data_IF_977455150540
#
_entry.id   IF_977455150540
#
_cell.length_a   1.000
_cell.length_b   1.000
_cell.length_c   1.000
_cell.angle_alpha   90.00
_cell.angle_beta   90.00
_cell.angle_gamma   90.00
#
_symmetry.space_group_name_H-M   'P 1'
#
loop_
_entity.id
_entity.type
_entity.pdbx_description
1 polymer ?
#
# COMPACT_ATOMS: atom_id res chain seq x y z
N UNK A 1 0.83 15.60 9.57
CA UNK A 1 1.94 15.99 8.48
C UNK A 1 2.46 14.69 8.74
N UNK A 2 3.16 13.69 7.21
CA UNK A 2 3.64 12.39 7.45
C UNK A 2 5.29 12.86 6.51
N UNK A 3 6.32 12.68 7.49
CA UNK A 3 7.80 12.52 7.00
C UNK A 3 8.14 12.08 5.57
N UNK A 4 8.98 12.17 5.05
CA UNK A 4 9.42 10.79 4.19
C UNK A 4 9.94 10.24 4.54
N UNK A 5 9.59 9.23 4.34
CA UNK A 5 10.40 7.69 4.69
C UNK A 5 9.63 6.75 5.77
N UNK A 6 8.61 7.71 6.16
CA UNK A 6 8.03 7.23 7.35
C UNK A 6 7.08 5.81 6.98
N UNK A 7 6.93 4.78 8.01
CA UNK A 7 5.98 3.85 7.79
C UNK A 7 4.64 4.08 8.81
N UNK A 8 3.29 4.50 8.00
CA UNK A 8 2.57 5.06 8.94
C UNK A 8 1.24 3.85 8.92
N UNK A 9 0.64 3.15 10.14
CA UNK A 9 -0.63 2.58 9.96
C UNK A 9 -1.54 3.08 10.27
N UNK A 10 -3.11 3.01 9.88
CA UNK A 10 -3.79 3.57 9.92
C UNK A 10 -4.79 2.11 10.45
N UNK A 11 -5.09 2.37 12.08
CA UNK A 11 -5.86 0.85 12.66
C UNK A 11 -7.13 1.85 13.41
N UNK A 12 -7.81 0.71 13.25
CA UNK A 12 -9.19 0.78 13.90
C UNK A 12 -10.68 0.20 13.55
N UNK A 13 -11.48 0.02 14.27
CA UNK A 13 -12.49 -0.79 13.47
C UNK A 13 -13.04 -0.90 11.99
N UNK A 14 -13.47 -1.73 11.49
CA UNK A 14 -13.92 -1.58 10.44
C UNK A 14 -15.23 -0.57 9.49
N UNK A 15 -15.00 -0.26 8.92
CA UNK A 15 -16.05 0.65 8.47
C UNK A 15 -15.78 2.50 9.23
N UNK A 16 -14.32 2.56 10.09
CA UNK A 16 -13.63 4.08 10.74
C UNK A 16 -13.36 5.27 9.54
N UNK A 17 -13.22 4.60 8.56
CA UNK A 17 -12.76 5.42 7.45
C UNK A 17 -11.15 5.38 6.66
N UNK A 18 -10.64 4.08 7.19
CA UNK A 18 -9.48 4.08 7.10
C UNK A 18 -9.40 3.91 5.12
N UNK A 19 -9.98 3.53 4.46
CA UNK A 19 -9.99 3.29 3.21
C UNK A 19 -10.70 4.11 2.69
N UNK A 20 -11.27 5.28 3.04
CA UNK A 20 -11.62 6.40 2.57
C UNK A 20 -10.58 7.39 2.48
N UNK A 21 -9.86 7.34 3.92
CA UNK A 21 -8.48 8.19 4.02
C UNK A 21 -7.24 7.56 3.06
N UNK A 22 -7.16 6.30 2.42
CA UNK A 22 -6.48 5.55 1.78
C UNK A 22 -6.58 6.00 -0.08
N UNK A 23 -8.08 6.21 -0.24
CA UNK A 23 -8.77 6.72 -1.53
C UNK A 23 -8.73 8.15 -1.99
N UNK A 24 -8.36 9.29 -0.73
CA UNK A 24 -8.40 10.70 -0.69
C UNK A 24 -6.57 10.79 -0.86
N UNK A 25 -5.99 9.84 -0.42
CA UNK A 25 -4.28 9.73 -0.73
C UNK A 25 -3.74 9.95 -1.95
N UNK A 26 -4.40 8.59 -2.85
CA UNK A 26 -4.39 8.37 -3.82
C UNK A 26 -5.04 8.84 -5.00
N UNK A 27 -5.64 9.74 -4.67
CA UNK A 27 -6.89 10.69 -5.57
C UNK A 27 -7.25 9.78 -5.98
N UNK A 28 -8.27 8.75 -6.05
CA UNK A 28 -9.61 8.22 -5.92
C UNK A 28 -10.55 8.88 -5.49
N UNK A 29 -10.82 9.56 -4.66
CA UNK A 29 -11.40 10.67 -4.04
C UNK A 29 -10.91 12.19 -4.33
N UNK A 30 -11.46 12.89 -4.86
CA UNK A 30 -12.87 13.01 -5.67
C UNK A 30 -13.34 12.58 -7.27
N UNK A 31 -11.78 12.11 -7.80
CA UNK A 31 -11.74 12.02 -8.89
C UNK A 31 -12.47 10.40 -9.92
N UNK A 32 -12.62 9.17 -8.52
CA UNK A 32 -13.34 8.12 -9.06
C UNK A 32 -14.56 7.85 -8.52
N UNK A 33 -14.60 8.37 -7.12
CA UNK A 33 -15.82 7.74 -6.06
C UNK A 33 -16.55 9.29 -6.24
N UNK A 34 -17.30 9.19 -6.21
CA UNK A 34 -18.45 11.04 -6.32
C UNK A 34 -18.01 11.12 -4.90
N UNK A 35 -18.17 12.14 -4.10
CA UNK A 35 -18.19 12.81 -2.87
C UNK A 35 -17.36 14.01 -2.80
N UNK A 36 -17.93 15.10 -2.01
CA UNK A 36 -18.07 16.17 -1.10
C UNK A 36 -15.92 16.66 -0.43
N UNK A 37 -14.77 16.37 -0.91
CA UNK A 37 -14.20 16.79 -0.30
C UNK A 37 -14.16 18.40 0.14
N UNK A 38 -13.76 18.63 1.35
CA UNK A 38 -13.30 19.76 1.95
C UNK A 38 -12.28 19.80 2.75
N UNK A 39 -11.12 20.84 2.61
CA UNK A 39 -9.63 20.80 2.44
C UNK A 39 -9.15 20.26 1.69
N UNK A 40 -7.54 19.51 1.69
CA UNK A 40 -7.07 19.97 0.75
C UNK A 40 -6.00 18.89 1.43
N UNK A 41 -5.03 17.91 0.22
CA UNK A 41 -4.47 17.01 0.88
C UNK A 41 -3.36 17.33 -0.54
N UNK A 42 -1.63 17.85 0.34
CA UNK A 42 -0.49 18.00 -0.25
C UNK A 42 0.12 16.64 -0.37
N UNK A 43 1.12 16.24 -1.22
CA UNK A 43 1.80 15.73 -1.46
C UNK A 43 3.29 16.10 -2.70
N UNK A 44 4.53 15.89 -2.02
CA UNK A 44 5.75 16.74 -2.71
C UNK A 44 5.42 18.39 -2.76
N UNK A 45 4.28 19.14 -2.06
CA UNK A 45 4.22 20.24 -2.93
C UNK A 45 2.68 20.28 -3.88
N UNK A 46 2.04 19.56 -4.21
CA UNK A 46 1.08 19.02 -5.22
C UNK A 46 -0.15 18.60 -4.65
N UNK A 47 -1.41 19.39 -4.74
CA UNK A 47 -2.39 19.13 -4.10
C UNK A 47 -2.85 18.07 -5.26
N UNK A 48 -3.13 16.90 -4.31
CA UNK A 48 -3.55 15.91 -5.08
C UNK A 48 -5.22 16.12 -5.08
N UNK A 49 -6.26 16.63 -4.56
CA UNK A 49 -7.56 16.83 -5.28
C UNK A 49 -7.49 17.58 -6.63
N UNK A 50 -6.58 18.26 -6.91
CA UNK A 50 -6.74 19.32 -8.05
C UNK A 50 -5.71 18.49 -9.44
N UNK A 51 -4.95 18.04 -9.54
CA UNK A 51 -4.35 17.20 -10.59
C UNK A 51 -5.11 16.25 -11.22
N UNK A 52 -5.35 15.52 -12.60
CA UNK A 52 -5.48 14.33 -12.92
C UNK A 52 -4.91 13.11 -12.43
N UNK A 53 -5.89 11.98 -11.74
CA UNK A 53 -5.52 10.76 -11.24
C UNK A 53 -4.25 10.34 -11.99
N UNK A 54 -3.75 10.84 -12.93
CA UNK A 54 -2.89 9.67 -13.94
C UNK A 54 -1.19 10.05 -13.33
N UNK A 55 -1.18 11.45 -13.28
CA UNK A 55 -0.29 12.24 -12.44
C UNK A 55 -0.08 11.72 -11.06
N UNK A 56 -0.96 11.96 -10.11
CA UNK A 56 -1.05 11.59 -8.68
C UNK A 56 -0.32 9.60 -8.66
N UNK A 57 -1.13 8.73 -9.83
CA UNK A 57 -0.28 7.37 -9.81
C UNK A 57 1.04 7.32 -10.43
N UNK A 58 1.73 8.64 -10.86
CA UNK A 58 3.10 8.51 -10.77
C UNK A 58 4.04 8.31 -9.56
N UNK A 59 3.52 9.13 -8.39
CA UNK A 59 3.91 9.40 -6.67
C UNK A 59 3.42 8.50 -6.08
N UNK A 60 2.42 8.23 -5.95
CA UNK A 60 1.23 7.29 -5.21
C UNK A 60 1.20 6.00 -6.04
N UNK A 61 1.65 5.11 -5.40
CA UNK A 61 1.26 3.42 -5.68
C UNK A 61 0.49 2.74 -4.84
N UNK A 62 -0.44 2.43 -5.50
CA UNK A 62 -1.40 1.60 -4.17
C UNK A 62 -1.76 0.31 -5.06
N UNK A 63 -1.72 -0.57 -3.66
CA UNK A 63 -1.81 -1.81 -3.46
C UNK A 63 -3.87 -2.33 -2.73
N UNK A 64 -4.36 -2.75 -3.45
CA UNK A 64 -5.55 -3.05 -2.53
C UNK A 64 -5.98 -3.95 -1.98
N UNK A 65 -7.00 -4.17 -1.10
CA UNK A 65 -7.24 -5.04 -0.57
C UNK A 65 -7.67 -6.67 -1.13
N UNK A 66 -8.08 -6.21 -2.00
CA UNK A 66 -8.21 -7.40 -3.10
C UNK A 66 -7.37 -7.61 -4.35
N UNK A 67 -6.46 -8.49 -4.42
CA UNK A 67 -5.53 -8.12 -5.68
C UNK A 67 -6.20 -8.18 -6.77
N UNK A 68 -7.11 -9.34 -6.71
CA UNK A 68 -8.00 -9.94 -8.23
C UNK A 68 -8.66 -8.63 -8.46
N UNK A 69 -9.01 -7.47 -8.00
CA UNK A 69 -9.38 -6.37 -8.61
C UNK A 69 -8.98 -5.51 -9.31
N UNK A 70 -7.17 -5.71 -9.26
CA UNK A 70 -6.25 -4.66 -9.51
C UNK A 70 -5.63 -5.16 -10.95
N UNK A 71 -6.10 -6.29 -11.43
CA UNK A 71 -5.52 -7.08 -12.53
C UNK A 71 -6.32 -6.84 -13.23
N UNK A 72 -5.67 -6.94 -14.55
CA UNK A 72 -5.76 -6.63 -15.82
C UNK A 72 -5.08 -7.72 -17.07
N UNK A 73 -4.23 -8.67 -16.69
CA UNK A 73 -3.35 -9.12 -17.32
C UNK A 73 -3.71 -10.67 -16.89
N UNK A 74 -3.40 -11.63 -17.80
CA UNK A 74 -3.63 -12.93 -17.85
C UNK A 74 -2.55 -13.75 -17.18
N UNK A 75 -1.06 -12.52 -17.84
CA UNK A 75 0.44 -13.15 -17.40
C UNK A 75 0.64 -12.66 -16.47
N UNK A 76 1.69 -13.06 -15.20
CA UNK A 76 2.16 -12.22 -14.54
C UNK A 76 2.59 -11.57 -15.06
N UNK A 77 4.19 -11.14 -16.03
CA UNK A 77 4.65 -10.43 -16.82
C UNK A 77 4.32 -9.53 -17.33
N UNK A 78 3.03 -9.26 -17.65
CA UNK A 78 2.58 -8.46 -18.29
C UNK A 78 1.81 -7.25 -17.34
N UNK A 79 1.39 -7.89 -16.19
CA UNK A 79 0.74 -7.69 -15.45
C UNK A 79 1.68 -6.54 -14.56
N UNK A 80 2.85 -7.04 -14.48
CA UNK A 80 3.77 -6.78 -13.50
C UNK A 80 4.14 -5.08 -14.48
N UNK A 81 4.43 -5.37 -16.25
CA UNK A 81 5.16 -4.04 -16.83
C UNK A 81 3.48 -3.22 -17.35
N UNK A 82 2.92 -3.18 -16.62
CA UNK A 82 1.28 -3.03 -17.60
C UNK A 82 1.04 -1.39 -17.04
N UNK A 83 1.59 -1.26 -15.45
CA UNK A 83 1.47 0.44 -15.48
C UNK A 83 2.78 1.26 -16.01
N UNK A 84 4.10 0.38 -16.35
CA UNK A 84 5.13 1.67 -16.90
C UNK A 84 4.54 1.89 -18.57
N UNK A 85 4.34 0.23 -19.20
CA UNK A 85 3.43 0.57 -20.44
C UNK A 85 2.68 1.99 -21.17
N UNK A 86 1.85 1.60 -20.03
CA UNK A 86 0.94 2.69 -19.61
C UNK A 86 1.13 4.12 -20.13
N UNK A 87 2.02 4.25 -18.81
CA UNK A 87 3.06 5.79 -18.73
C UNK A 87 4.27 5.78 -20.28
N UNK A 88 3.48 4.95 -20.83
CA UNK A 88 4.86 4.87 -22.49
C UNK A 88 6.23 5.06 -22.45
N UNK A 89 6.36 4.13 -21.06
CA UNK A 89 8.08 3.99 -21.08
C UNK A 89 8.76 3.53 -22.29
N UNK A 90 9.99 3.60 -22.56
CA UNK A 90 10.77 2.71 -23.46
C UNK A 90 10.74 1.64 -22.93
N UNK A 91 11.12 0.46 -23.66
CA UNK A 91 10.72 -0.76 -23.69
C UNK A 91 12.11 -1.07 -23.01
N UNK A 92 13.26 -0.99 -22.85
CA UNK A 92 14.74 -1.04 -22.27
C UNK A 92 14.43 -0.81 -21.13
N UNK A 93 14.09 0.36 -20.78
CA UNK A 93 13.80 0.84 -19.27
C UNK A 93 12.78 0.01 -18.28
N UNK A 94 11.51 -0.45 -19.09
CA UNK A 94 10.82 -1.26 -18.81
C UNK A 94 11.42 -2.79 -18.58
N UNK A 95 12.33 -3.44 -19.34
CA UNK A 95 12.86 -4.30 -19.32
C UNK A 95 14.03 -4.38 -17.96
N UNK A 96 14.90 -3.02 -17.68
CA UNK A 96 15.75 -3.26 -16.42
C UNK A 96 15.14 -2.97 -15.39
N UNK A 97 13.57 -2.19 -15.16
CA UNK A 97 13.48 -1.96 -14.38
C UNK A 97 12.41 -3.65 -13.39
N UNK A 98 11.73 -4.53 -14.54
CA UNK A 98 11.79 -5.59 -14.49
C UNK A 98 12.71 -6.88 -13.81
N UNK A 99 13.52 -6.77 -14.75
CA UNK A 99 14.76 -7.48 -13.99
C UNK A 99 14.91 -6.60 -12.52
N UNK A 100 15.28 -5.79 -12.13
CA UNK A 100 15.10 -5.30 -10.45
C UNK A 100 14.26 -5.51 -10.10
N UNK A 101 13.20 -5.47 -10.38
CA UNK A 101 12.14 -5.56 -9.29
C UNK A 101 11.93 -7.18 -9.08
N UNK A 102 12.57 -7.99 -10.37
CA UNK A 102 12.38 -9.55 -9.84
C UNK A 102 13.58 -9.98 -9.17
N UNK A 103 14.24 -9.34 -8.99
CA UNK A 103 15.62 -9.42 -8.23
C UNK A 103 15.16 -9.12 -6.46
N UNK A 104 14.26 -8.15 -6.55
CA UNK A 104 14.48 -7.35 -5.13
C UNK A 104 13.15 -8.33 -4.25
N UNK A 105 12.27 -8.47 -4.85
CA UNK A 105 11.11 -8.72 -4.48
C UNK A 105 11.07 -10.66 -4.62
N UNK A 106 12.57 -10.98 -5.08
CA UNK A 106 12.32 -12.22 -5.44
C UNK A 106 10.92 -13.53 -6.04
N UNK A 107 10.51 -12.65 -7.45
CA UNK A 107 9.84 -12.97 -8.14
C UNK A 107 10.21 -14.33 -9.42
N UNK A 108 11.56 -14.54 -9.49
CA UNK A 108 11.95 -15.73 -10.49
C UNK A 108 10.87 -17.05 -10.59
N UNK A 109 10.46 -17.25 -9.72
CA UNK A 109 9.50 -18.73 -9.77
C UNK A 109 7.72 -17.97 -10.27
N UNK A 110 7.54 -16.84 -10.28
CA UNK A 110 6.42 -16.26 -10.90
C UNK A 110 6.47 -15.73 -12.10
N UNK A 111 7.52 -15.12 -12.54
CA UNK A 111 7.38 -14.70 -14.15
C UNK A 111 6.93 -15.72 -15.18
N UNK A 112 5.71 -15.18 -16.12
CA UNK A 112 5.18 -16.03 -17.15
C UNK A 112 4.52 -16.91 -16.67
N UNK A 113 4.03 -17.05 -15.25
CA UNK A 113 2.52 -17.54 -14.89
C UNK A 113 1.08 -17.07 -15.07
N UNK A 114 0.52 -18.06 -15.21
CA UNK A 114 -0.95 -17.64 -15.49
C UNK A 114 -1.45 -16.78 -13.89
N UNK A 115 -2.06 -15.98 -13.73
CA UNK A 115 -2.31 -15.30 -12.19
C UNK A 115 -3.34 -15.93 -12.08
N UNK A 116 -3.86 -16.69 -12.60
CA UNK A 116 -5.24 -17.24 -12.48
C UNK A 116 -5.02 -18.48 -11.13
N UNK A 117 -3.89 -19.29 -11.72
CA UNK A 117 -3.50 -20.41 -11.51
C UNK A 117 -2.16 -19.99 -9.99
N UNK A 118 -2.38 -18.58 -9.67
CA UNK A 118 -1.74 -18.39 -8.24
C UNK A 118 -2.19 -18.29 -6.92
N UNK A 119 -1.71 -19.02 -5.97
CA UNK A 119 -2.61 -18.73 -4.86
C UNK A 119 -2.70 -16.98 -4.33
N UNK A 120 -3.18 -16.80 -3.01
CA UNK A 120 -3.47 -15.31 -2.93
C UNK A 120 -1.89 -14.59 -2.35
N UNK A 121 -1.50 -15.31 -1.62
CA UNK A 121 0.07 -14.45 -1.52
C UNK A 121 0.76 -14.41 -2.27
N UNK A 122 0.67 -15.11 -3.64
CA UNK A 122 1.30 -14.86 -4.68
C UNK A 122 0.77 -13.74 -5.67
N UNK A 123 -0.42 -13.81 -5.85
CA UNK A 123 -1.27 -12.75 -6.44
C UNK A 123 -0.60 -11.22 -5.63
N UNK A 124 -0.85 -11.45 -4.32
CA UNK A 124 -0.07 -10.23 -3.79
C UNK A 124 1.20 -9.68 -3.92
N UNK A 125 1.72 -10.41 -3.90
CA UNK A 125 3.13 -10.32 -4.50
C UNK A 125 3.46 -9.77 -5.99
N UNK A 126 2.83 -10.14 -6.79
CA UNK A 126 2.78 -9.38 -8.04
C UNK A 126 2.00 -8.37 -7.84
N UNK A 127 0.82 -8.36 -7.31
CA UNK A 127 0.19 -6.64 -6.91
C UNK A 127 1.48 -5.43 -6.46
N UNK A 128 2.19 -5.79 -5.55
CA UNK A 128 3.49 -5.31 -4.80
C UNK A 128 4.46 -4.96 -6.24
N UNK A 129 4.26 -5.98 -6.94
CA UNK A 129 5.44 -5.84 -8.48
C UNK A 129 5.16 -5.04 -9.18
N UNK A 130 3.65 -4.67 -9.33
CA UNK A 130 3.17 -4.12 -10.30
C UNK A 130 3.37 -2.42 -9.94
N UNK A 131 2.95 -2.41 -8.73
CA UNK A 131 3.42 -0.88 -8.03
C UNK A 131 4.71 -0.72 -7.94
N UNK A 132 5.73 -1.69 -7.07
CA UNK A 132 7.10 -1.27 -7.42
C UNK A 132 7.60 -0.91 -8.41
N UNK A 133 7.76 -1.49 -9.59
CA UNK A 133 8.60 -1.60 -11.01
C UNK A 133 8.11 0.18 -11.53
N UNK A 134 6.93 0.68 -10.71
CA UNK A 134 6.87 2.27 -11.47
C UNK A 134 7.93 3.36 -10.34
N UNK A 135 8.33 2.35 -9.63
CA UNK A 135 9.03 3.48 -8.20
C UNK A 135 8.97 4.81 -7.75
N UNK A 136 7.52 4.66 -7.34
CA UNK A 136 6.80 5.65 -6.73
C UNK A 136 7.21 6.12 -5.59
N UNK A 137 6.75 7.15 -5.11
CA UNK A 137 7.49 8.14 -3.77
C UNK A 137 6.83 7.29 -2.64
N UNK A 138 5.98 7.07 -3.07
CA UNK A 138 4.19 6.64 -1.38
C UNK A 138 4.06 5.44 -2.14
N UNK A 139 3.77 4.70 -1.14
CA UNK A 139 3.09 3.31 -0.91
C UNK A 139 1.38 3.49 -0.62
N UNK A 140 0.50 3.36 -0.94
CA UNK A 140 -0.33 3.03 -0.39
C UNK A 140 -1.07 2.04 -0.65
N UNK A 141 -0.98 0.91 1.23
CA UNK A 141 -1.73 -0.06 1.19
C UNK A 141 -3.09 -0.04 1.84
N UNK A 142 -4.15 -0.85 1.19
CA UNK A 142 -5.14 -0.81 1.91
C UNK A 142 -5.71 -2.44 2.40
N UNK A 143 -6.04 -3.14 3.38
CA UNK A 143 -5.91 -3.80 4.29
C UNK A 143 -4.54 -4.97 3.58
N UNK A 144 -3.81 -5.18 2.98
CA UNK A 144 -3.19 -5.94 2.25
C UNK A 144 -3.00 -7.07 3.01
N UNK A 145 -2.79 -7.65 4.29
CA UNK A 145 -2.86 -8.65 4.81
C UNK A 145 -4.39 -9.55 5.34
N UNK A 146 -5.42 -9.27 4.60
CA UNK A 146 -6.67 -9.67 5.00
C UNK A 146 -7.31 -11.04 4.71
N UNK A 147 -6.51 -11.35 2.99
CA UNK A 147 -6.76 -12.70 2.45
C UNK A 147 -5.41 -13.71 2.49
N UNK A 148 -4.46 -13.37 3.43
CA UNK A 148 -2.95 -13.78 3.42
C UNK A 148 -2.69 -14.74 5.00
N UNK A 149 -2.23 -16.19 4.03
CA UNK A 149 -1.78 -17.37 5.58
C UNK A 149 -0.32 -16.30 5.89
N UNK A 150 -0.22 -17.21 7.02
CA UNK A 150 1.07 -16.56 8.04
C UNK A 150 2.63 -16.07 6.88
N UNK A 151 2.72 -17.00 6.12
CA UNK A 151 3.80 -17.05 5.59
C UNK A 151 3.81 -16.22 4.32
N UNK A 152 2.54 -16.00 3.66
CA UNK A 152 2.21 -14.96 2.97
C UNK A 152 2.48 -13.39 3.35
N UNK A 153 1.96 -13.28 4.57
CA UNK A 153 1.73 -11.92 6.16
C UNK A 153 3.89 -12.10 5.86
N UNK A 154 4.13 -13.10 6.03
CA UNK A 154 5.99 -12.76 6.16
C UNK A 154 6.80 -12.00 4.70
N UNK A 155 6.14 -12.68 3.80
CA UNK A 155 6.30 -12.10 2.76
C UNK A 155 6.35 -10.33 2.50
N UNK A 156 5.02 -10.33 2.61
CA UNK A 156 4.22 -8.99 2.46
C UNK A 156 4.97 -8.18 3.38
N UNK A 157 5.41 -8.53 4.57
CA UNK A 157 6.67 -7.84 5.81
C UNK A 157 7.74 -7.38 5.12
N UNK A 158 8.22 -8.71 4.37
CA UNK A 158 9.47 -8.38 3.45
C UNK A 158 9.38 -7.07 2.84
N UNK A 159 8.51 -7.07 1.76
CA UNK A 159 8.51 -5.97 0.79
C UNK A 159 8.28 -4.88 1.18
N UNK A 160 7.68 -4.51 2.69
CA UNK A 160 7.01 -3.55 2.94
C UNK A 160 8.73 -3.21 3.42
N UNK A 161 9.55 -3.79 4.54
CA UNK A 161 10.61 -3.87 4.60
C UNK A 161 11.45 -3.19 3.89
N UNK A 162 11.73 -3.80 2.43
CA UNK A 162 12.73 -3.39 1.51
C UNK A 162 12.52 -1.83 0.87
N UNK A 163 11.23 -1.26 0.81
CA UNK A 163 10.64 -0.35 0.17
C UNK A 163 11.05 0.74 1.66
N UNK A 164 10.96 0.35 3.12
CA UNK A 164 11.31 1.21 3.49
C UNK A 164 12.68 1.42 4.14
N UNK A 165 13.50 0.58 3.45
CA UNK A 165 14.85 0.51 3.16
C UNK A 165 15.13 1.14 2.18
N UNK A 166 14.89 1.35 0.84
CA UNK A 166 14.46 2.30 -0.16
C UNK A 166 14.02 3.60 0.64
N UNK A 167 13.79 4.15 1.72
CA UNK A 167 12.90 5.49 2.22
C UNK A 167 12.36 5.61 1.46
N UNK A 168 11.26 4.78 1.25
CA UNK A 168 9.60 5.19 0.48
C UNK A 168 9.21 5.57 1.51
N UNK A 169 8.34 6.60 1.85
CA UNK A 169 6.97 6.54 2.39
C UNK A 169 5.47 5.51 2.29
N UNK A 170 5.23 4.86 3.36
CA UNK A 170 4.39 3.60 2.96
C UNK A 170 2.99 3.88 4.27
N UNK A 171 1.91 3.93 3.72
CA UNK A 171 0.68 4.17 4.53
C UNK A 171 -0.08 2.88 4.15
N UNK A 172 -0.26 2.26 5.53
CA UNK A 172 -1.09 0.83 5.44
C UNK A 172 -2.33 0.77 6.41
N UNK A 173 -3.55 1.03 5.77
CA UNK A 173 -4.50 0.89 6.49
C UNK A 173 -4.79 -0.70 6.92
N UNK A 174 -4.77 -1.05 8.16
CA UNK A 174 -4.27 -2.66 8.96
C UNK A 174 -5.43 -2.78 10.05
N UNK A 175 -6.16 -4.34 10.02
CA UNK A 175 -6.24 -4.72 11.13
C UNK A 175 -5.44 -5.90 12.12
N UNK A 176 -4.67 -6.66 11.12
CA UNK A 176 -3.40 -7.45 11.89
C UNK A 176 -2.29 -6.79 12.06
N UNK A 177 -1.90 -5.74 13.43
CA UNK A 177 -0.65 -5.14 13.16
C UNK A 177 0.45 -5.54 13.74
N UNK A 178 0.50 -6.95 14.27
CA UNK A 178 1.39 -7.72 14.55
C UNK A 178 2.62 -8.03 13.82
N UNK A 179 2.23 -8.17 12.60
CA UNK A 179 3.44 -8.08 11.40
C UNK A 179 3.89 -7.12 11.36
N UNK A 180 3.66 -5.62 11.59
CA UNK A 180 4.34 -4.39 11.14
C UNK A 180 4.61 -3.41 12.09
N UNK A 181 4.98 -4.52 13.81
CA UNK A 181 6.03 -4.31 14.67
C UNK A 181 7.47 -3.79 14.10
N UNK A 182 8.10 -3.34 15.09
CA UNK A 182 9.25 -2.45 14.26
C UNK A 182 9.95 -2.01 12.96
N UNK A 183 8.43 -1.98 11.87
CA UNK A 183 8.39 -1.41 11.28
C UNK A 183 7.95 0.24 10.94
N UNK A 184 6.87 -0.26 11.37
CA UNK A 184 5.72 1.28 11.42
C UNK A 184 6.56 1.57 12.52
N UNK A 185 6.44 3.78 12.13
CA UNK A 185 7.04 4.48 13.23
C UNK A 185 5.99 5.21 13.54
N UNK A 186 4.52 5.45 12.85
CA UNK A 186 3.52 5.58 13.97
C UNK A 186 2.12 4.74 13.55
N UNK A 187 1.20 5.14 14.63
CA UNK A 187 0.03 4.28 14.22
C UNK A 187 -0.88 5.18 14.78
N UNK A 188 -1.91 5.31 13.65
CA UNK A 188 -2.82 6.51 13.60
C UNK A 188 -4.30 5.60 13.61
N UNK A 189 -4.77 6.14 15.13
CA UNK A 189 -6.27 5.17 15.53
C UNK A 189 -7.05 6.22 14.62
N UNK A 190 -8.02 5.97 14.35
CA UNK A 190 -9.42 6.06 13.45
C UNK A 190 -10.27 5.49 14.06
N UNK A 191 -11.49 6.30 14.26
CA UNK A 191 -13.11 5.75 15.05
C UNK A 191 -13.44 7.01 14.32
N UNK A 192 -14.74 6.50 13.97
CA UNK A 192 -16.13 7.08 13.29
C UNK A 192 -16.08 8.33 12.65
N UNK A 193 -14.38 8.32 11.62
CA UNK A 193 -14.52 9.16 10.33
C UNK A 193 -13.00 9.94 11.04
N UNK A 194 -12.83 10.00 11.93
CA UNK A 194 -11.87 10.90 12.72
C UNK A 194 -10.71 9.75 13.09
N UNK A 195 -9.16 11.28 12.93
CA UNK A 195 -7.91 10.62 14.07
C UNK A 195 -8.51 11.21 15.17
N UNK A 196 -8.60 9.82 16.18
CA UNK A 196 -8.19 10.14 17.69
C UNK A 196 -7.08 10.23 17.97
N UNK A 197 -6.05 9.66 17.71
CA UNK A 197 -4.78 9.62 18.10
C UNK A 197 -4.12 9.26 17.27
N UNK A 198 -2.89 10.21 17.59
CA UNK A 198 -1.56 9.07 16.84
C UNK A 198 -0.33 9.24 17.58
N UNK A 199 0.35 7.79 17.66
CA UNK A 199 1.26 7.04 18.21
C UNK A 199 2.13 7.44 17.41
N UNK A 200 3.50 7.27 18.49
CA UNK A 200 4.76 6.94 17.95
C UNK A 200 4.67 5.54 17.94
N UNK A 201 5.59 4.37 17.38
CA UNK A 201 5.86 3.46 17.25
C UNK A 201 5.73 2.65 19.17
N UNK A 202 6.86 3.29 20.11
CA UNK A 202 7.10 3.16 21.63
C UNK A 202 5.73 3.08 22.06
N UNK A 203 5.33 3.97 21.56
CA UNK A 203 3.83 4.53 22.44
C UNK A 203 3.09 3.33 22.52
N UNK A 204 2.55 3.49 21.16
CA UNK A 204 2.16 2.14 20.49
C UNK A 204 2.40 0.54 21.16
N UNK A 205 3.29 0.24 21.00
CA UNK A 205 3.92 -0.40 21.95
C UNK A 205 3.63 -0.87 23.36
N UNK A 206 3.80 -0.26 23.92
CA UNK A 206 3.31 0.40 25.30
C UNK A 206 1.82 0.19 25.75
N UNK A 207 0.70 0.15 25.03
CA UNK A 207 -0.81 0.41 25.18
C UNK A 207 -0.43 -1.10 25.68
N UNK A 208 -1.72 -0.74 26.97
CA UNK A 208 -2.52 -2.36 27.72
C UNK A 208 -3.16 -2.88 26.82
N UNK A 209 -3.34 -4.18 26.97
CA UNK A 209 -4.15 -5.41 26.59
C UNK A 209 -5.76 -4.41 26.72
N UNK A 210 -6.00 -3.89 27.67
CA UNK A 210 -7.62 -3.46 27.69
C UNK A 210 -7.55 -1.93 26.85
N UNK A 211 -6.56 -1.35 27.09
CA UNK A 211 -6.24 -0.04 26.00
C UNK A 211 -6.29 -0.56 24.73
N UNK A 212 -5.98 -1.54 24.02
CA UNK A 212 -6.10 -2.22 22.88
C UNK A 212 -7.19 -2.91 22.41
N UNK A 213 -8.17 -3.48 23.60
CA UNK A 213 -9.33 -4.01 23.84
C UNK A 213 -10.26 -2.95 23.02
N UNK A 214 -10.28 -1.67 23.88
CA UNK A 214 -11.44 -0.98 24.02
C UNK A 214 -10.86 0.01 22.28
N UNK A 215 -9.72 -0.14 22.09
CA UNK A 215 -9.63 0.24 20.37
C UNK A 215 -10.41 -0.41 19.60
N UNK A 216 -10.77 -1.81 19.84
CA UNK A 216 -11.05 -2.84 18.94
C UNK A 216 -9.45 -3.10 18.02
N UNK A 217 -8.77 -3.56 18.49
CA UNK A 217 -7.35 -3.47 18.42
C UNK A 217 -6.86 -5.07 18.34
N UNK A 218 -6.80 -5.92 17.32
CA UNK A 218 -6.65 -7.84 17.47
C UNK A 218 -4.84 -7.32 17.79
N UNK A 219 -4.64 -7.90 18.65
CA UNK A 219 -3.38 -8.09 19.27
C UNK A 219 -2.92 -9.51 17.92
#
# INVERSE_FOLDING_TARGET
EIEDGQVIVLCGESGCGKTTLTRMINGLIPHYYEGKLTGEIWINGINVSQQPLYDTAKIVGSVFQNPRSQFFNVDTTSEITFGCENLGMPKEEIKDRLQATIQELHLKKLIGRNIFQLSGGEKQKIACAGVSIMKPDIFVLDEPSSNLDAASIMDLRRIIAHWKEQGKTIIISEHRLYYLRGLADRFIYMKEGQIIQDYSATEFENLTEEKRGEMGLRA
#
